data_IF_729674562217
#
_entry.id   IF_729674562217
#
_cell.length_a   1.000
_cell.length_b   1.000
_cell.length_c   1.000
_cell.angle_alpha   90.00
_cell.angle_beta   90.00
_cell.angle_gamma   90.00
#
_symmetry.space_group_name_H-M   'P 1'
#
loop_
_entity.id
_entity.type
_entity.pdbx_description
1 polymer ?
#
# COMPACT_ATOMS: atom_id res chain seq x y z
N UNK A 1 -44.51 1.19 10.71
CA UNK A 1 -43.35 1.54 9.88
C UNK A 1 -41.88 2.15 9.78
N UNK A 2 -40.98 1.07 10.71
CA UNK A 2 -39.63 2.11 11.68
C UNK A 2 -38.61 0.97 11.37
N UNK A 3 -37.67 1.01 10.81
CA UNK A 3 -36.40 0.51 11.12
C UNK A 3 -35.49 0.43 9.65
N UNK A 4 -35.02 1.45 9.20
CA UNK A 4 -33.79 1.51 8.26
C UNK A 4 -33.21 0.58 8.84
N UNK A 5 -32.99 -0.65 8.22
CA UNK A 5 -31.89 -1.91 8.16
C UNK A 5 -30.44 -1.20 7.84
N UNK A 6 -29.92 -0.35 9.31
CA UNK A 6 -28.69 0.29 8.93
C UNK A 6 -27.30 -1.24 8.52
N UNK A 7 -27.04 -1.12 7.15
CA UNK A 7 -25.79 -2.04 6.95
C UNK A 7 -24.89 -2.18 7.47
N UNK A 8 -24.61 -1.00 7.86
CA UNK A 8 -23.43 -0.97 8.64
C UNK A 8 -23.50 -0.33 10.42
N UNK A 9 -23.04 -1.10 10.79
CA UNK A 9 -22.90 -0.51 12.65
C UNK A 9 -22.19 0.56 12.73
N UNK A 10 -22.32 1.32 14.03
CA UNK A 10 -21.30 2.04 14.02
C UNK A 10 -19.70 2.06 14.43
N UNK A 11 -19.47 0.76 14.53
CA UNK A 11 -18.72 0.33 14.70
C UNK A 11 -17.81 0.08 13.70
N UNK A 12 -19.01 -0.81 12.43
CA UNK A 12 -18.36 -0.80 11.37
C UNK A 12 -17.82 0.25 10.48
N UNK A 13 -18.51 1.35 10.59
CA UNK A 13 -18.20 3.01 10.32
C UNK A 13 -16.42 3.30 10.92
N UNK A 14 -16.47 2.92 12.32
CA UNK A 14 -14.93 3.34 12.67
C UNK A 14 -13.76 2.41 12.06
N UNK A 15 -14.13 1.09 11.93
CA UNK A 15 -13.54 0.07 11.38
C UNK A 15 -13.02 0.91 9.72
N UNK A 16 -14.16 1.19 8.82
CA UNK A 16 -13.83 1.39 7.26
C UNK A 16 -13.13 3.00 7.66
N UNK A 17 -13.54 4.07 8.26
CA UNK A 17 -12.42 4.94 8.30
C UNK A 17 -11.40 4.85 8.69
N UNK A 18 -11.12 4.22 9.81
CA UNK A 18 -9.76 4.01 10.37
C UNK A 18 -8.40 3.14 9.55
N UNK A 19 -9.23 2.57 8.37
CA UNK A 19 -8.77 1.68 7.27
C UNK A 19 -8.29 2.60 6.22
N UNK A 20 -9.19 3.22 6.21
CA UNK A 20 -9.13 4.17 4.84
C UNK A 20 -8.45 5.40 5.17
N UNK A 21 -8.31 5.92 6.64
CA UNK A 21 -7.28 7.12 6.62
C UNK A 21 -5.75 6.73 6.79
N UNK A 22 -5.83 5.39 7.44
CA UNK A 22 -4.65 4.25 7.69
C UNK A 22 -4.06 3.98 5.69
N UNK A 23 -4.64 3.54 5.53
CA UNK A 23 -3.61 3.54 3.75
C UNK A 23 -3.75 4.97 2.78
N UNK A 24 -4.32 5.76 3.15
CA UNK A 24 -4.13 7.05 2.77
C UNK A 24 -2.73 7.56 3.02
N UNK A 25 -2.85 8.06 4.38
CA UNK A 25 -1.36 8.29 5.02
C UNK A 25 -0.44 7.16 4.87
N UNK A 26 -0.48 5.73 4.75
CA UNK A 26 0.37 4.90 4.11
C UNK A 26 0.82 5.57 2.81
N UNK A 27 -0.38 5.73 1.90
CA UNK A 27 -0.13 5.39 0.41
C UNK A 27 1.43 6.85 0.28
N UNK A 28 0.72 7.99 0.82
CA UNK A 28 1.48 9.47 0.97
C UNK A 28 2.97 8.59 1.45
N UNK A 29 3.38 8.18 2.62
CA UNK A 29 4.60 7.82 2.64
C UNK A 29 5.10 6.62 2.04
N UNK A 30 4.63 6.08 1.73
CA UNK A 30 5.00 5.09 0.21
C UNK A 30 5.49 5.95 -0.83
N UNK A 31 4.86 6.64 -1.59
CA UNK A 31 5.17 7.21 -2.37
C UNK A 31 6.45 8.55 -1.71
N UNK A 32 6.54 9.31 -0.60
CA UNK A 32 7.71 9.89 -0.62
C UNK A 32 9.30 9.36 -0.04
N UNK A 33 8.99 8.01 0.34
CA UNK A 33 9.80 7.06 0.41
C UNK A 33 10.61 6.76 -0.63
N UNK A 34 9.41 6.09 -1.76
CA UNK A 34 9.64 5.69 -3.00
C UNK A 34 10.44 6.95 -3.37
N UNK A 35 10.30 8.02 -3.60
CA UNK A 35 10.95 9.19 -4.13
C UNK A 35 12.40 9.11 -3.99
N UNK A 36 12.57 9.08 -2.44
CA UNK A 36 14.01 9.46 -2.06
C UNK A 36 15.08 8.11 -2.36
N UNK A 37 14.28 6.76 -2.65
CA UNK A 37 14.69 5.36 -2.71
C UNK A 37 15.27 5.71 -4.06
N UNK A 38 14.52 5.96 -4.92
CA UNK A 38 14.98 5.99 -6.14
C UNK A 38 15.54 7.09 -7.02
N UNK A 39 15.79 8.20 -5.99
CA UNK A 39 16.53 9.18 -6.79
C UNK A 39 17.98 8.89 -6.13
N UNK A 40 18.01 8.33 -4.80
CA UNK A 40 19.35 7.84 -3.98
C UNK A 40 20.15 6.77 -4.91
N UNK A 41 19.35 5.38 -5.44
CA UNK A 41 19.59 4.47 -6.19
C UNK A 41 20.02 4.66 -7.32
N UNK A 42 19.41 5.88 -7.76
CA UNK A 42 20.41 6.05 -10.14
C UNK A 42 21.08 6.88 -9.69
N UNK A 43 21.20 7.96 -8.32
CA UNK A 43 22.28 8.76 -8.57
C UNK A 43 23.91 7.49 -7.97
N UNK A 44 23.83 6.93 -7.42
CA UNK A 44 24.57 5.47 -6.59
C UNK A 44 25.19 5.04 -8.30
N UNK A 45 23.91 4.73 -9.11
CA UNK A 45 24.23 3.89 -10.17
C UNK A 45 24.65 4.97 -11.67
N UNK A 46 24.39 6.19 -11.43
CA UNK A 46 25.29 7.56 -12.38
C UNK A 46 26.55 7.20 -12.31
N UNK A 47 26.61 7.48 -10.75
CA UNK A 47 28.38 7.69 -10.39
C UNK A 47 29.24 6.96 -10.91
N UNK A 48 28.98 5.53 -11.66
CA UNK A 48 29.89 4.93 -12.40
C UNK A 48 30.18 3.84 -10.65
N UNK A 49 30.01 3.82 -9.71
CA UNK A 49 30.20 2.61 -8.89
C UNK A 49 29.62 1.02 -9.37
N UNK A 50 29.47 0.79 -10.09
CA UNK A 50 28.91 -0.03 -11.02
C UNK A 50 29.63 -1.28 -10.29
N UNK A 51 29.46 -1.73 -9.05
CA UNK A 51 29.68 -2.76 -8.74
C UNK A 51 28.51 -3.77 -8.18
N UNK A 52 28.78 -5.16 -8.21
CA UNK A 52 27.74 -6.04 -7.91
C UNK A 52 27.03 -5.66 -6.51
N UNK A 53 27.98 -5.24 -5.75
CA UNK A 53 27.53 -4.60 -4.57
C UNK A 53 26.23 -3.65 -4.12
N UNK A 54 26.64 -2.70 -5.74
CA UNK A 54 25.32 -1.43 -5.38
C UNK A 54 24.36 -2.08 -5.84
N UNK A 55 24.06 -2.83 -6.75
CA UNK A 55 23.21 -3.70 -7.35
C UNK A 55 22.30 -4.00 -6.05
N UNK A 56 23.32 -4.89 -5.47
CA UNK A 56 22.27 -5.90 -4.21
C UNK A 56 21.93 -4.73 -3.39
N UNK A 57 22.37 -3.75 -2.87
CA UNK A 57 22.12 -2.94 -1.92
C UNK A 57 20.91 -2.48 -2.35
N UNK A 58 20.67 -2.04 -3.76
CA UNK A 58 19.31 -1.57 -4.38
C UNK A 58 18.30 -2.49 -4.18
N UNK A 59 17.99 -3.63 -4.41
CA UNK A 59 17.31 -4.78 -4.53
C UNK A 59 17.24 -5.18 -2.52
N UNK A 60 17.90 -5.16 -1.89
CA UNK A 60 17.60 -5.26 -0.29
C UNK A 60 17.00 -4.51 0.13
N UNK A 61 16.84 -2.78 -0.43
CA UNK A 61 16.27 -1.48 0.16
C UNK A 61 14.96 -1.66 -0.70
N UNK A 62 15.10 -2.24 -1.51
CA UNK A 62 13.23 -2.66 -2.16
C UNK A 62 12.35 -3.29 -1.59
N UNK A 63 13.30 -4.59 -0.79
CA UNK A 63 12.93 -5.41 -0.54
C UNK A 63 12.27 -5.31 1.27
N UNK A 64 13.59 -4.52 1.74
CA UNK A 64 12.63 -4.16 3.14
C UNK A 64 11.48 -3.30 2.84
N UNK A 65 11.81 -2.52 1.96
CA UNK A 65 10.98 -1.39 1.28
C UNK A 65 9.36 -2.00 1.29
N UNK A 66 9.12 -3.03 0.65
CA UNK A 66 8.15 -3.49 0.25
C UNK A 66 7.54 -4.22 1.46
N UNK A 67 8.21 -4.77 2.18
CA UNK A 67 8.01 -5.33 3.75
C UNK A 67 7.09 -4.71 4.29
N UNK A 68 7.78 -3.12 4.63
CA UNK A 68 7.43 -2.30 5.73
C UNK A 68 6.40 -2.01 5.36
N UNK A 69 6.23 -1.38 4.08
CA UNK A 69 4.94 -0.74 3.73
C UNK A 69 4.33 -1.57 2.74
N UNK A 70 4.07 -2.51 2.26
CA UNK A 70 3.10 -3.49 2.00
C UNK A 70 2.79 -4.45 2.67
N UNK A 71 4.10 -5.40 3.02
CA UNK A 71 3.12 -6.57 3.84
C UNK A 71 2.92 -6.28 4.93
N UNK A 72 3.98 -5.39 6.03
CA UNK A 72 3.31 -5.51 7.11
C UNK A 72 2.20 -4.96 7.28
N UNK A 73 2.24 -3.52 6.48
CA UNK A 73 0.33 -3.09 6.48
C UNK A 73 -0.61 -3.91 6.45
N UNK A 74 -0.79 -4.38 5.59
CA UNK A 74 -1.46 -5.58 4.82
C UNK A 74 -1.84 -6.89 6.05
N UNK A 75 -1.51 -7.36 6.68
CA UNK A 75 -1.52 -8.72 7.99
C UNK A 75 -2.76 -8.06 8.50
N UNK A 76 -3.01 -6.60 9.06
CA UNK A 76 -4.23 -5.76 10.25
C UNK A 76 -5.49 -6.04 9.33
N UNK A 77 -5.15 -5.73 8.09
CA UNK A 77 -6.19 -5.77 7.09
C UNK A 77 -6.57 -7.00 6.53
N UNK A 78 -6.23 -7.86 6.34
CA UNK A 78 -6.24 -8.89 5.96
C UNK A 78 -7.10 -10.13 6.94
N UNK A 79 -6.65 -10.05 8.51
CA UNK A 79 -7.19 -10.23 9.37
C UNK A 79 -8.44 -9.83 9.55
N UNK A 80 -8.70 -8.46 9.48
CA UNK A 80 -9.75 -8.01 9.68
C UNK A 80 -11.21 -8.23 8.91
N UNK A 81 -10.17 -8.09 7.33
CA UNK A 81 -11.48 -8.97 6.47
C UNK A 81 -11.93 -10.54 6.98
N UNK A 82 -10.78 -11.19 7.10
CA UNK A 82 -11.06 -12.58 7.65
C UNK A 82 -11.92 -12.77 8.41
N UNK A 83 -12.08 -11.81 9.65
CA UNK A 83 -12.75 -12.20 10.52
C UNK A 83 -14.35 -11.29 10.21
N UNK A 84 -14.50 -10.29 9.31
CA UNK A 84 -15.95 -9.62 8.90
C UNK A 84 -16.19 -11.22 8.13
N UNK A 85 -15.86 -11.71 7.71
CA UNK A 85 -16.31 -12.93 6.76
C UNK A 85 -16.30 -14.05 7.99
N UNK A 86 -15.87 -14.26 8.75
CA UNK A 86 -16.35 -15.05 9.65
C UNK A 86 -17.86 -14.72 10.75
N UNK A 87 -17.67 -13.88 11.34
CA UNK A 87 -18.77 -12.91 11.89
C UNK A 87 -20.21 -13.04 10.56
N UNK A 88 -19.82 -13.19 9.62
CA UNK A 88 -21.13 -13.22 8.80
C UNK A 88 -20.90 -11.57 8.43
N UNK A 89 -20.86 -10.30 8.79
CA UNK A 89 -20.08 -9.34 8.46
C UNK A 89 -19.82 -9.48 6.78
N UNK A 90 -20.32 -9.93 5.89
CA UNK A 90 -20.03 -9.60 4.53
C UNK A 90 -19.90 -8.24 3.81
N UNK A 91 -21.28 -7.96 3.98
CA UNK A 91 -20.77 -6.27 3.95
C UNK A 91 -19.50 -5.25 4.17
N UNK A 92 -19.05 -5.48 5.23
CA UNK A 92 -17.84 -4.77 6.09
C UNK A 92 -16.56 -5.83 5.03
N UNK A 93 -16.81 -6.70 5.34
CA UNK A 93 -15.53 -7.70 4.28
C UNK A 93 -15.24 -7.22 2.65
N UNK A 94 -16.51 -6.92 2.09
CA UNK A 94 -16.42 -6.79 0.74
C UNK A 94 -15.82 -4.75 0.84
N UNK A 95 -16.31 -4.11 1.80
CA UNK A 95 -15.64 -2.64 1.95
C UNK A 95 -14.11 -2.76 1.93
N UNK A 96 -13.77 -3.82 3.22
CA UNK A 96 -12.36 -3.49 3.60
C UNK A 96 -11.52 -4.40 2.48
N UNK A 97 -12.18 -5.41 1.52
CA UNK A 97 -11.15 -5.50 0.43
C UNK A 97 -11.55 -4.50 -0.73
N UNK A 98 -12.42 -3.66 -0.87
CA UNK A 98 -12.32 -2.49 -1.80
C UNK A 98 -11.26 -1.59 -1.73
N UNK A 99 -11.59 -1.12 -0.27
CA UNK A 99 -10.68 -0.44 -0.24
C UNK A 99 -9.25 -0.37 -0.20
N UNK A 100 -8.98 -1.53 0.18
CA UNK A 100 -7.16 -2.50 -0.05
C UNK A 100 -6.96 -2.12 -1.53
N UNK A 101 -8.10 -2.74 -2.54
CA UNK A 101 -7.88 -2.31 -4.08
C UNK A 101 -7.50 -1.37 -4.76
N UNK A 102 -8.39 -0.44 -4.33
CA UNK A 102 -8.25 1.36 -4.46
C UNK A 102 -6.82 1.64 -3.89
N UNK A 103 -6.41 1.27 -2.82
CA UNK A 103 -4.55 1.27 -2.22
C UNK A 103 -3.84 0.80 -3.59
N UNK A 104 -3.81 -0.78 -3.46
CA UNK A 104 -3.11 -1.24 -4.08
C UNK A 104 -3.08 -0.62 -5.97
N UNK A 105 -4.12 -0.36 -6.61
CA UNK A 105 -4.46 0.09 -7.91
C UNK A 105 -3.63 1.65 -7.65
N UNK A 106 -3.51 2.13 -6.73
CA UNK A 106 -3.15 3.84 -6.85
C UNK A 106 -1.65 3.63 -6.63
N UNK A 107 -1.20 3.01 -5.73
CA UNK A 107 0.48 2.33 -5.77
C UNK A 107 0.95 1.47 -6.61
N UNK A 108 0.11 0.99 -7.31
CA UNK A 108 0.75 0.24 -9.05
C UNK A 108 0.86 1.81 -10.06
N UNK A 109 -0.52 2.52 -9.91
CA UNK A 109 -0.42 3.59 -11.03
C UNK A 109 0.59 4.66 -10.69
N UNK A 110 1.06 5.07 -9.34
CA UNK A 110 2.14 6.09 -9.37
C UNK A 110 3.46 5.34 -9.75
N UNK A 111 3.56 4.30 -9.31
CA UNK A 111 5.08 3.57 -9.57
C UNK A 111 5.12 3.89 -11.39
N UNK A 112 4.11 3.15 -11.96
CA UNK A 112 3.83 3.16 -13.53
C UNK A 112 4.16 4.81 -13.78
N UNK A 113 3.88 5.92 -13.48
CA UNK A 113 3.72 7.24 -13.36
C UNK A 113 5.49 7.53 -13.66
N UNK A 114 5.78 6.93 -12.24
CA UNK A 114 7.35 7.52 -11.97
C UNK A 114 8.08 6.83 -12.83
N UNK A 115 7.74 5.69 -13.29
CA UNK A 115 8.45 4.88 -14.18
C UNK A 115 8.81 5.84 -15.69
N UNK A 116 7.68 6.25 -15.76
CA UNK A 116 7.56 6.66 -17.11
C UNK A 116 7.97 8.46 -17.50
N UNK A 117 8.30 9.10 -16.25
CA UNK A 117 8.54 10.21 -15.88
C UNK A 117 9.86 9.95 -15.90
N UNK A 118 10.72 9.55 -14.88
CA UNK A 118 12.28 9.27 -14.63
C UNK A 118 12.70 8.56 -16.29
N UNK A 119 12.00 7.97 -16.92
CA UNK A 119 12.48 7.06 -18.41
C UNK A 119 13.36 6.01 -18.16
N UNK A 120 12.51 5.19 -16.80
CA UNK A 120 13.58 3.67 -16.32
C UNK A 120 13.56 2.61 -17.78
N UNK A 121 14.20 1.97 -18.04
CA UNK A 121 14.20 1.38 -18.85
C UNK A 121 13.00 0.13 -18.41
N UNK A 122 11.83 -0.01 -18.62
CA UNK A 122 11.12 -1.13 -18.46
C UNK A 122 11.52 -2.13 -19.28
#
# INVERSE_FOLDING_TARGET
MNGTDRMFSVEDVGVIGSYSSFLALLLIATLLAYRHIFDYGLELLRKGESGAGVAVAVYLLLAVFDLLFIVVPAIPIASSTRRAFQRRRRPLGLVLIFISTVYVFALSSQFIYMALEKKLPL
#
